data_IF_539275912746
#
_entry.id   IF_539275912746
#
_cell.length_a   1.000
_cell.length_b   1.000
_cell.length_c   1.000
_cell.angle_alpha   90.00
_cell.angle_beta   90.00
_cell.angle_gamma   90.00
#
_symmetry.space_group_name_H-M   'P 1'
#
loop_
_entity.id
_entity.type
_entity.pdbx_description
1 polymer ?
#
# COMPACT_ATOMS: atom_id res chain seq x y z
N UNK A 1 -17.85 1.50 -2.62
CA UNK A 1 -17.77 2.47 -1.40
C UNK A 1 -16.69 3.34 -1.93
N UNK A 2 -16.71 4.46 -1.23
CA UNK A 2 -15.34 5.25 -1.45
C UNK A 2 -14.42 5.01 -0.33
N UNK A 3 -13.30 4.38 -0.45
CA UNK A 3 -12.18 3.90 -0.04
C UNK A 3 -11.10 5.01 0.15
N UNK A 4 -9.94 5.19 1.27
CA UNK A 4 -8.51 6.45 1.02
C UNK A 4 -7.62 5.58 1.76
N UNK A 5 -6.31 5.25 0.93
CA UNK A 5 -5.44 4.72 1.39
C UNK A 5 -3.87 5.52 1.03
N UNK A 6 -3.17 5.30 2.01
CA UNK A 6 -2.04 5.92 1.84
C UNK A 6 -0.80 5.45 0.45
N UNK A 7 -0.39 6.65 0.37
CA UNK A 7 0.47 6.38 -1.18
C UNK A 7 2.12 6.63 -0.62
N UNK A 8 3.46 5.95 -0.90
CA UNK A 8 4.29 6.47 -1.02
C UNK A 8 4.47 6.99 -2.38
N UNK A 9 4.82 7.91 -2.65
CA UNK A 9 4.96 8.85 -3.94
C UNK A 9 6.24 8.58 -4.70
N UNK A 10 7.15 8.12 -3.54
CA UNK A 10 8.69 9.10 -4.16
C UNK A 10 9.04 8.70 -2.56
N UNK A 11 10.68 8.48 -2.95
CA UNK A 11 11.48 8.99 -1.83
C UNK A 11 11.14 10.31 -0.69
N UNK A 12 10.12 9.63 0.71
CA UNK A 12 9.99 11.19 1.32
C UNK A 12 8.60 11.53 1.05
N UNK A 13 8.39 10.79 0.63
CA UNK A 13 7.13 11.25 0.20
C UNK A 13 5.64 10.57 0.31
N UNK A 14 4.77 11.39 0.92
CA UNK A 14 3.83 10.54 1.33
C UNK A 14 2.19 11.12 0.67
N UNK A 15 1.46 10.98 0.15
CA UNK A 15 0.09 10.94 -0.63
C UNK A 15 -1.27 10.55 -0.01
N UNK A 16 -2.10 10.42 -0.37
CA UNK A 16 -3.55 9.46 -0.23
C UNK A 16 -3.85 9.84 -1.11
N UNK A 17 -4.76 8.71 -1.35
CA UNK A 17 -5.61 8.29 -2.87
C UNK A 17 -7.23 7.57 -2.33
N UNK A 18 -7.54 8.45 -3.04
CA UNK A 18 -9.08 7.65 -3.04
C UNK A 18 -9.70 6.51 -3.96
N UNK A 19 -10.42 5.73 -3.60
CA UNK A 19 -10.75 4.72 -4.55
C UNK A 19 -12.19 4.15 -4.38
N UNK A 20 -12.39 3.90 -5.55
CA UNK A 20 -13.92 3.15 -5.28
C UNK A 20 -13.67 1.48 -4.91
N UNK A 21 -14.09 1.31 -3.68
CA UNK A 21 -14.06 -0.24 -3.60
C UNK A 21 -15.23 -1.18 -4.05
N UNK A 22 -15.23 -1.85 -4.07
CA UNK A 22 -16.32 -2.78 -5.31
C UNK A 22 -17.29 -2.74 -4.50
N UNK A 23 -19.00 -2.69 -4.81
CA UNK A 23 -19.30 -3.01 -4.42
C UNK A 23 -19.83 -4.47 -3.38
N UNK A 24 -19.51 -5.43 -4.67
CA UNK A 24 -19.57 -7.00 -4.18
C UNK A 24 -17.89 -7.95 -4.35
N UNK A 25 -17.14 -8.54 -3.55
CA UNK A 25 -16.00 -9.24 -3.93
C UNK A 25 -16.71 -10.17 -5.01
N UNK A 26 -15.11 -10.59 -6.09
CA UNK A 26 -15.35 -11.79 -6.46
C UNK A 26 -15.12 -12.88 -5.57
N UNK A 27 -15.62 -14.18 -6.73
CA UNK A 27 -15.49 -15.23 -6.25
C UNK A 27 -14.24 -15.58 -5.15
N UNK A 28 -14.69 -15.93 -4.30
CA UNK A 28 -13.36 -15.90 -2.99
C UNK A 28 -13.24 -15.12 -3.01
N UNK A 29 -13.31 -13.99 -2.57
CA UNK A 29 -12.67 -12.99 -1.74
C UNK A 29 -14.09 -12.37 -1.22
N UNK A 30 -13.14 -11.60 0.27
CA UNK A 30 -14.36 -10.83 1.01
C UNK A 30 -14.14 -9.44 0.56
N UNK A 31 -14.75 -8.81 1.06
CA UNK A 31 -14.57 -7.18 1.06
C UNK A 31 -15.11 -6.92 2.78
N UNK A 32 -13.75 -5.88 3.05
CA UNK A 32 -12.89 -5.81 4.16
C UNK A 32 -13.42 -4.27 4.53
N UNK A 33 -13.90 -3.52 5.52
CA UNK A 33 -13.24 -2.65 5.99
C UNK A 33 -12.31 -2.57 6.64
N UNK A 34 -11.41 -2.08 6.39
CA UNK A 34 -10.14 -1.61 7.14
C UNK A 34 -9.84 -0.71 8.24
N UNK A 35 -10.03 -1.62 9.70
CA UNK A 35 -9.65 -0.89 10.83
C UNK A 35 -8.49 0.05 11.15
N UNK A 36 -7.67 -0.80 10.95
CA UNK A 36 -6.34 -0.42 10.99
C UNK A 36 -5.41 -0.44 10.06
N UNK A 37 -4.20 -0.74 9.84
CA UNK A 37 -3.29 -0.92 8.94
C UNK A 37 -1.96 -0.69 9.66
N UNK A 38 -1.05 -1.29 9.35
CA UNK A 38 0.30 -0.73 10.30
C UNK A 38 1.82 -0.75 9.61
N UNK A 39 2.28 0.28 9.66
CA UNK A 39 3.76 0.41 8.93
C UNK A 39 4.87 -0.50 9.49
N UNK A 40 5.13 -1.24 8.86
CA UNK A 40 6.54 -2.29 8.66
C UNK A 40 8.04 -1.41 9.39
N UNK A 41 8.04 -1.55 10.50
CA UNK A 41 9.48 -0.47 10.53
C UNK A 41 10.49 -0.39 9.68
N UNK A 42 10.83 -2.09 9.19
CA UNK A 42 11.64 -2.49 7.97
C UNK A 42 11.20 -1.89 6.42
N UNK A 43 10.39 -2.95 6.14
CA UNK A 43 9.98 -2.97 4.59
C UNK A 43 9.32 -1.50 4.16
N UNK A 44 8.31 -1.14 5.29
CA UNK A 44 7.78 0.49 4.84
C UNK A 44 8.72 1.35 4.60
N UNK A 45 9.35 1.52 5.96
CA UNK A 45 10.16 2.48 6.29
C UNK A 45 11.82 2.80 4.77
N UNK A 46 11.92 1.37 4.81
CA UNK A 46 13.27 1.57 3.70
C UNK A 46 12.78 1.96 2.18
N UNK A 47 11.07 1.82 1.98
CA UNK A 47 10.56 1.74 0.97
C UNK A 47 10.55 3.37 1.16
N UNK A 48 9.56 4.04 1.51
CA UNK A 48 9.63 5.20 2.03
C UNK A 48 10.78 6.24 1.79
N UNK A 49 11.97 5.54 2.43
CA UNK A 49 13.79 6.53 2.32
C UNK A 49 14.16 6.28 0.66
N UNK A 50 13.55 5.25 0.14
CA UNK A 50 13.94 5.49 -1.19
C UNK A 50 15.09 4.20 -1.28
N UNK A 51 15.86 3.41 0.07
CA UNK A 51 16.40 2.64 0.63
C UNK A 51 16.25 1.00 0.30
N UNK A 52 15.23 0.68 -0.25
CA UNK A 52 15.29 -1.07 -0.60
C UNK A 52 15.78 -1.10 -1.21
N UNK A 53 16.64 -2.51 -1.81
CA UNK A 53 17.05 -3.02 -2.37
C UNK A 53 16.85 -3.13 -3.82
N UNK A 54 15.35 -3.07 -4.27
CA UNK A 54 14.93 -3.39 -5.02
C UNK A 54 14.18 -1.94 -6.16
N UNK A 55 13.96 -0.85 -4.94
CA UNK A 55 13.39 0.36 -5.81
C UNK A 55 13.95 0.80 -6.67
N UNK A 56 15.46 0.93 -6.75
CA UNK A 56 16.08 1.31 -7.86
C UNK A 56 16.24 0.70 -9.07
N UNK A 57 16.01 -0.44 -9.23
CA UNK A 57 16.19 -1.74 -10.10
C UNK A 57 15.13 -1.66 -11.01
N UNK A 58 15.43 -1.80 -12.39
CA UNK A 58 14.58 -1.47 -12.87
C UNK A 58 13.83 -2.92 -13.50
N UNK A 59 14.41 -3.74 -13.55
CA UNK A 59 13.57 -5.21 -13.74
C UNK A 59 13.04 -5.73 -12.80
N UNK A 60 13.42 -4.75 -10.99
CA UNK A 60 12.28 -5.24 -10.25
C UNK A 60 11.09 -5.53 -10.40
N UNK A 61 10.19 -6.36 -10.25
CA UNK A 61 8.50 -5.91 -10.00
C UNK A 61 8.19 -4.91 -8.55
N UNK A 62 8.79 -5.29 -7.97
CA UNK A 62 8.94 -4.43 -6.71
C UNK A 62 9.52 -4.24 -5.82
N UNK A 63 9.22 -3.31 -4.95
CA UNK A 63 8.62 -2.51 -5.24
C UNK A 63 8.47 -1.12 -6.02
N UNK A 64 7.54 -0.74 -6.65
CA UNK A 64 7.13 0.93 -7.18
C UNK A 64 6.75 1.31 -6.91
N UNK A 65 6.94 2.71 -7.12
CA UNK A 65 6.31 4.41 -6.49
C UNK A 65 4.88 4.19 -8.31
N UNK A 66 3.88 4.74 -7.52
CA UNK A 66 3.44 4.69 -5.99
C UNK A 66 3.26 3.52 -4.66
N UNK A 67 3.95 3.46 -4.47
CA UNK A 67 3.67 2.27 -3.25
C UNK A 67 2.43 2.27 -2.34
N UNK A 68 2.14 1.25 -2.45
CA UNK A 68 0.75 1.10 -0.84
C UNK A 68 1.49 0.85 0.28
N UNK A 69 2.02 1.28 0.96
CA UNK A 69 2.55 0.32 2.55
C UNK A 69 1.58 -0.28 3.30
N UNK A 70 2.47 -0.76 4.22
CA UNK A 70 1.63 -1.79 5.29
C UNK A 70 1.31 -3.36 4.28
N UNK A 71 0.15 -3.85 5.42
CA UNK A 71 -0.03 -5.21 4.40
C UNK A 71 -0.46 -5.88 5.70
N UNK A 72 -0.21 -5.75 6.79
CA UNK A 72 -1.13 -6.13 8.32
C UNK A 72 -2.10 -4.69 8.54
N UNK A 73 -3.32 -5.65 8.02
CA UNK A 73 -4.77 -5.01 8.35
C UNK A 73 -5.78 -6.19 9.28
N UNK A 74 -6.20 -4.96 9.66
CA UNK A 74 -7.09 -6.26 10.89
C UNK A 74 -8.31 -5.22 10.25
N UNK A 75 -10.10 -5.99 10.02
CA UNK A 75 -11.23 -5.36 9.57
C UNK A 75 -12.27 -6.13 10.02
N UNK A 76 -13.37 -5.61 9.06
CA UNK A 76 -14.78 -6.79 9.77
C UNK A 76 -15.45 -6.35 8.29
#
# INVERSE_FOLDING_TARGET
MRGRRLLFCGPGQVGWEEFEAPSEPGTGEVLVEAQANVISAGTDTSILKGTHINIANPEARWPKYPHRPGGHVSGV
#
